data_IF_541821072564
#
_entry.id   IF_541821072564
#
_cell.length_a   1.000
_cell.length_b   1.000
_cell.length_c   1.000
_cell.angle_alpha   90.00
_cell.angle_beta   90.00
_cell.angle_gamma   90.00
#
_symmetry.space_group_name_H-M   'P 1'
#
loop_
_entity.id
_entity.type
_entity.pdbx_description
1 polymer ?
#
# COMPACT_ATOMS: atom_id res chain seq x y z
N UNK A 1 -13.62 -21.18 -6.23
CA UNK A 1 -13.33 -19.72 -7.11
C UNK A 1 -13.28 -19.70 -8.32
N UNK A 2 -15.00 -19.16 -8.88
CA UNK A 2 -14.81 -18.90 -10.11
C UNK A 2 -13.99 -18.23 -10.43
N UNK A 3 -13.47 -17.43 -11.44
CA UNK A 3 -12.73 -16.55 -12.27
C UNK A 3 -13.53 -15.44 -11.92
N UNK A 4 -14.81 -15.16 -12.08
CA UNK A 4 -15.58 -13.98 -11.43
C UNK A 4 -15.46 -13.30 -10.02
N UNK A 5 -15.38 -14.28 -9.35
CA UNK A 5 -14.57 -13.91 -7.76
C UNK A 5 -13.59 -13.39 -7.58
N UNK A 6 -12.46 -13.92 -8.58
CA UNK A 6 -11.04 -13.78 -8.28
C UNK A 6 -10.77 -12.11 -8.84
N UNK A 7 -11.99 -11.09 -9.62
CA UNK A 7 -11.94 -10.34 -10.49
C UNK A 7 -12.96 -8.95 -9.38
N UNK A 8 -14.22 -9.61 -9.34
CA UNK A 8 -14.75 -9.11 -8.84
C UNK A 8 -14.54 -8.43 -7.22
N UNK A 9 -14.30 -9.31 -6.48
CA UNK A 9 -13.79 -9.29 -5.03
C UNK A 9 -12.61 -8.38 -4.82
N UNK A 10 -11.64 -8.32 -5.31
CA UNK A 10 -10.76 -6.83 -5.19
C UNK A 10 -11.16 -5.28 -5.83
N UNK A 11 -12.03 -5.72 -6.73
CA UNK A 11 -12.67 -3.97 -7.16
C UNK A 11 -12.92 -3.80 -6.46
N UNK A 12 -14.52 -4.55 -5.71
CA UNK A 12 -15.30 -4.58 -4.33
C UNK A 12 -14.91 -3.69 -3.09
N UNK A 13 -13.67 -4.32 -3.13
CA UNK A 13 -12.83 -3.88 -1.88
C UNK A 13 -12.58 -1.98 -2.40
N UNK A 14 -11.75 -1.98 -3.52
CA UNK A 14 -11.48 -1.06 -3.72
C UNK A 14 -12.64 0.24 -3.86
N UNK A 15 -13.28 -0.22 -4.24
CA UNK A 15 -14.40 0.87 -5.21
C UNK A 15 -15.70 0.77 -3.55
N UNK A 16 -15.72 0.05 -2.53
CA UNK A 16 -16.07 -0.02 -1.12
C UNK A 16 -15.22 0.96 -0.56
N UNK A 17 -14.41 0.94 -0.37
CA UNK A 17 -13.30 1.99 0.39
C UNK A 17 -13.57 3.65 -0.40
N UNK A 18 -13.53 3.65 -1.50
CA UNK A 18 -13.53 5.00 -2.35
C UNK A 18 -15.41 5.23 -1.85
N UNK A 19 -16.30 4.72 -2.07
CA UNK A 19 -17.50 4.99 -1.95
C UNK A 19 -17.54 5.20 -0.14
N UNK A 20 -17.14 4.23 0.61
CA UNK A 20 -17.17 5.14 2.03
C UNK A 20 -16.40 6.20 2.13
N UNK A 21 -14.82 6.26 1.89
CA UNK A 21 -14.55 7.50 2.25
C UNK A 21 -14.94 8.72 1.70
N UNK A 22 -15.85 8.82 0.70
CA UNK A 22 -16.69 9.86 -0.42
C UNK A 22 -17.95 9.99 1.01
N UNK A 23 -18.29 9.28 1.50
CA UNK A 23 -19.46 9.75 2.13
C UNK A 23 -19.08 9.64 3.71
N UNK A 24 -17.89 9.64 3.96
CA UNK A 24 -17.61 9.39 5.42
C UNK A 24 -17.10 11.00 5.95
N UNK A 25 -17.83 11.55 7.03
CA UNK A 25 -17.58 12.79 7.04
C UNK A 25 -16.39 12.86 7.75
N UNK A 26 -15.05 13.67 7.17
CA UNK A 26 -13.98 13.31 7.96
C UNK A 26 -13.70 14.36 9.41
N UNK A 27 -12.81 13.57 10.54
CA UNK A 27 -12.82 14.26 11.77
C UNK A 27 -11.32 14.32 11.54
N UNK A 28 -10.85 15.76 11.16
CA UNK A 28 -9.49 16.35 11.60
C UNK A 28 -9.17 16.23 12.82
N UNK A 29 -9.90 16.34 13.82
CA UNK A 29 -9.30 16.18 15.29
C UNK A 29 -8.62 14.76 15.74
N UNK A 30 -8.98 13.54 14.67
CA UNK A 30 -8.53 12.21 15.07
C UNK A 30 -6.94 12.20 15.08
N UNK A 31 -6.85 11.09 15.69
CA UNK A 31 -5.61 11.06 16.18
C UNK A 31 -5.21 9.61 15.62
N UNK A 32 -3.57 9.61 15.44
CA UNK A 32 -2.81 8.83 14.87
C UNK A 32 -1.65 7.98 15.91
N UNK A 33 -1.81 7.31 17.21
CA UNK A 33 -0.93 7.28 18.23
C UNK A 33 -0.97 8.04 19.51
N UNK A 34 -1.99 8.71 19.18
CA UNK A 34 -1.72 9.84 20.08
C UNK A 34 -1.45 11.31 20.00
N UNK A 35 -1.07 11.20 18.43
CA UNK A 35 -0.57 12.46 17.62
C UNK A 35 -1.66 12.92 17.05
N UNK A 36 -1.68 14.37 16.89
CA UNK A 36 -2.53 15.26 16.66
C UNK A 36 -2.37 16.48 15.18
N UNK A 37 -3.32 16.95 14.41
CA UNK A 37 -3.24 17.69 13.37
C UNK A 37 -1.54 17.50 12.55
N UNK A 38 -0.75 18.36 13.21
CA UNK A 38 0.80 18.33 11.99
C UNK A 38 1.18 17.25 12.98
N UNK A 39 1.43 17.20 14.00
CA UNK A 39 2.21 16.11 14.13
C UNK A 39 1.64 14.80 13.85
N UNK A 40 0.75 14.48 13.72
CA UNK A 40 0.01 13.14 13.05
C UNK A 40 0.28 13.02 12.08
N UNK A 41 0.33 14.03 10.69
CA UNK A 41 1.09 14.62 9.75
C UNK A 41 2.41 13.72 9.57
N UNK A 42 3.26 14.73 10.40
CA UNK A 42 4.33 13.82 10.20
C UNK A 42 5.05 12.52 10.80
N UNK A 43 4.04 12.26 12.08
CA UNK A 43 4.20 10.64 12.41
C UNK A 43 3.93 9.70 11.17
N UNK A 44 2.92 10.29 10.07
CA UNK A 44 2.41 9.60 9.23
C UNK A 44 3.36 9.29 7.77
N UNK A 45 4.03 10.31 7.81
CA UNK A 45 4.97 10.49 7.12
C UNK A 45 6.19 9.47 7.14
N UNK A 46 7.00 9.63 8.40
CA UNK A 46 7.99 8.98 9.19
C UNK A 46 7.33 6.87 8.66
N UNK A 47 5.84 6.77 8.89
CA UNK A 47 5.66 5.55 9.27
C UNK A 47 5.59 5.29 8.01
N UNK A 48 4.91 6.40 6.76
CA UNK A 48 5.20 5.74 5.29
C UNK A 48 6.60 5.68 4.71
N UNK A 49 7.45 6.21 5.08
CA UNK A 49 9.13 5.67 5.15
C UNK A 49 9.45 4.59 5.48
N UNK A 50 8.68 4.24 6.37
CA UNK A 50 9.42 2.92 7.39
C UNK A 50 8.59 1.82 6.41
N UNK A 51 7.31 1.67 6.56
CA UNK A 51 6.92 1.04 4.95
C UNK A 51 6.78 1.17 4.00
N UNK A 52 7.69 2.28 2.90
CA UNK A 52 8.48 2.14 2.07
C UNK A 52 9.43 0.96 2.01
N UNK A 53 10.37 1.39 3.04
CA UNK A 53 11.59 0.51 3.66
C UNK A 53 11.28 -0.94 3.39
N UNK A 54 10.41 -1.42 4.42
CA UNK A 54 9.69 -2.91 4.39
C UNK A 54 8.87 -3.35 3.10
N UNK A 55 8.46 -2.79 2.17
CA UNK A 55 8.58 -2.87 0.62
C UNK A 55 9.13 -2.74 -0.12
N UNK A 56 10.50 -2.47 0.14
CA UNK A 56 11.70 -2.07 -0.56
C UNK A 56 12.31 -4.07 -0.39
N UNK A 57 12.40 -4.03 1.54
CA UNK A 57 12.60 -5.67 1.86
C UNK A 57 12.13 -6.41 0.97
N UNK A 58 10.97 -6.45 0.98
CA UNK A 58 9.94 -7.59 0.14
C UNK A 58 10.25 -7.42 -1.30
N UNK A 59 10.84 -6.75 -2.08
CA UNK A 59 10.98 -6.49 -3.08
C UNK A 59 12.20 -7.37 -3.63
N UNK A 60 13.15 -7.03 -2.56
CA UNK A 60 14.75 -8.12 -2.42
C UNK A 60 14.55 -9.28 -2.14
N UNK A 61 13.88 -9.81 -0.98
CA UNK A 61 12.94 -10.97 -1.20
C UNK A 61 12.60 -11.17 -2.06
N UNK A 62 11.88 -10.66 -2.85
CA UNK A 62 11.13 -11.55 -4.35
C UNK A 62 12.33 -11.76 -5.32
N UNK A 63 12.73 -10.92 -5.19
CA UNK A 63 13.90 -11.11 -6.20
C UNK A 63 14.91 -11.94 -6.20
N UNK A 64 15.31 -12.32 -4.86
CA UNK A 64 15.95 -13.08 -4.14
C UNK A 64 15.39 -14.63 -4.41
N UNK A 65 14.02 -14.97 -4.27
CA UNK A 65 13.25 -16.11 -4.38
C UNK A 65 13.29 -16.67 -6.06
N UNK A 66 12.87 -15.65 -6.80
CA UNK A 66 12.80 -15.59 -7.95
C UNK A 66 14.04 -15.65 -8.85
N UNK A 67 15.16 -15.81 -7.99
CA UNK A 67 16.54 -16.12 -9.02
C UNK A 67 16.94 -14.80 -9.36
N UNK A 68 16.15 -13.26 -9.56
CA UNK A 68 17.05 -12.85 -9.56
C UNK A 68 18.06 -11.56 -9.75
N UNK A 69 18.45 -11.77 -8.15
CA UNK A 69 19.32 -11.49 -7.99
C UNK A 69 21.34 -11.79 -8.42
N UNK A 70 21.75 -11.32 -9.02
CA UNK A 70 23.07 -11.60 -9.84
C UNK A 70 24.10 -11.97 -8.76
N UNK A 71 24.75 -13.38 -8.94
CA UNK A 71 25.60 -13.61 -7.76
C UNK A 71 25.66 -14.08 -6.60
N UNK A 72 23.96 -14.55 -6.10
CA UNK A 72 23.65 -15.30 -5.29
C UNK A 72 22.76 -16.41 -5.20
N UNK A 73 23.56 -17.35 -4.46
CA UNK A 73 22.51 -18.53 -4.34
C UNK A 73 21.55 -18.32 -4.14
N UNK A 74 20.85 -19.83 -4.69
CA UNK A 74 19.39 -20.44 -4.68
C UNK A 74 18.55 -19.43 -3.22
N UNK A 75 17.44 -19.09 -2.89
CA UNK A 75 16.97 -18.91 -1.72
C UNK A 75 16.94 -19.83 -1.10
N UNK A 76 17.08 -20.15 0.11
CA UNK A 76 16.81 -21.36 1.08
C UNK A 76 15.30 -21.00 1.72
N UNK A 77 15.06 -22.11 2.44
CA UNK A 77 13.68 -22.15 2.66
C UNK A 77 12.77 -20.97 3.61
N UNK A 78 14.25 -20.59 4.85
CA UNK A 78 13.56 -19.49 5.46
C UNK A 78 13.51 -18.24 4.70
N UNK A 79 13.99 -18.27 4.11
CA UNK A 79 13.73 -16.79 2.99
C UNK A 79 12.50 -16.85 2.75
N UNK A 80 11.41 -18.00 1.90
CA UNK A 80 10.53 -17.74 1.74
C UNK A 80 9.35 -17.24 3.02
N UNK A 81 9.77 -18.11 4.36
CA UNK A 81 9.13 -18.35 5.38
C UNK A 81 8.87 -16.34 6.03
N UNK A 82 10.20 -16.01 5.69
CA UNK A 82 10.63 -14.31 5.68
C UNK A 82 10.12 -13.41 5.23
N UNK A 83 9.85 -13.36 3.95
CA UNK A 83 9.19 -12.87 2.85
C UNK A 83 7.44 -13.04 3.32
N UNK A 84 6.74 -13.99 3.74
CA UNK A 84 5.80 -14.07 4.28
C UNK A 84 5.76 -13.59 5.66
N UNK A 85 6.24 -13.75 6.67
CA UNK A 85 6.09 -13.17 7.83
C UNK A 85 6.19 -11.45 7.87
N UNK A 86 7.36 -11.00 7.43
CA UNK A 86 7.01 -9.62 7.26
C UNK A 86 6.58 -9.31 6.36
N UNK A 87 5.74 -9.79 5.05
CA UNK A 87 4.72 -8.94 4.32
C UNK A 87 3.27 -9.03 4.91
N UNK A 88 3.18 -9.91 5.95
CA UNK A 88 1.83 -9.95 6.59
C UNK A 88 2.16 -8.38 7.90
N UNK A 89 3.10 -8.52 8.26
CA UNK A 89 3.32 -7.77 9.40
C UNK A 89 3.60 -6.24 8.54
N UNK A 90 4.10 -6.06 7.68
CA UNK A 90 4.16 -5.11 6.28
C UNK A 90 2.28 -4.69 6.18
N UNK A 91 1.49 -5.56 6.25
CA UNK A 91 0.06 -5.04 5.67
C UNK A 91 -0.47 -4.51 6.79
N UNK A 92 -0.49 -5.40 8.37
CA UNK A 92 -0.84 -5.12 9.76
C UNK A 92 -0.27 -3.39 9.87
N UNK A 93 0.79 -3.52 9.28
CA UNK A 93 1.52 -1.89 9.93
C UNK A 93 0.44 -0.46 8.68
N UNK A 94 0.33 -0.77 7.63
CA UNK A 94 -0.38 -0.15 6.78
C UNK A 94 -1.65 0.13 7.44
N UNK A 95 -2.71 -0.87 7.70
CA UNK A 95 -3.46 -0.75 8.74
C UNK A 95 -3.82 0.61 9.15
N UNK A 96 -3.50 0.84 10.61
CA UNK A 96 -3.53 2.11 10.60
C UNK A 96 -3.63 3.36 10.45
N UNK A 97 -1.97 3.60 9.64
CA UNK A 97 -1.70 4.76 8.59
C UNK A 97 -3.03 4.78 7.53
N UNK A 98 -3.49 3.62 6.98
CA UNK A 98 -4.79 3.81 6.20
C UNK A 98 -6.57 4.34 6.84
N UNK A 99 -6.30 3.50 7.97
CA UNK A 99 -7.41 3.79 8.80
C UNK A 99 -7.38 5.44 9.39
N UNK A 100 -6.46 6.27 9.42
CA UNK A 100 -6.55 7.41 9.66
C UNK A 100 -6.31 8.21 9.06
N UNK A 101 -5.74 7.82 7.59
CA UNK A 101 -6.35 8.57 6.23
C UNK A 101 -7.65 8.65 6.09
N UNK A 102 -8.36 7.40 5.87
CA UNK A 102 -10.07 7.64 5.47
C UNK A 102 -10.81 8.17 6.69
N UNK A 103 -10.32 7.87 8.04
CA UNK A 103 -11.43 8.95 9.08
C UNK A 103 -11.39 9.99 9.23
N UNK A 104 -9.89 10.77 9.05
CA UNK A 104 -9.37 11.94 9.23
C UNK A 104 -9.69 12.63 7.78
N UNK A 105 -9.86 12.66 6.97
CA UNK A 105 -9.78 12.98 5.73
C UNK A 105 -11.08 12.40 4.60
N UNK A 106 -11.10 10.97 4.86
CA UNK A 106 -11.94 10.83 3.34
C UNK A 106 -11.39 11.45 2.20
N UNK A 107 -11.97 10.61 0.86
CA UNK A 107 -11.32 10.75 -0.43
C UNK A 107 -11.28 12.18 -0.64
N UNK A 108 -10.93 13.03 -0.98
CA UNK A 108 -9.83 14.18 -1.31
C UNK A 108 -9.51 14.18 -2.67
N UNK A 109 -9.56 15.34 -3.82
CA UNK A 109 -9.51 15.63 -5.17
C UNK A 109 -9.04 17.10 -5.13
N UNK A 110 -9.09 17.84 -3.91
CA UNK A 110 -8.41 19.29 -4.29
C UNK A 110 -7.26 19.59 -4.98
N UNK A 111 -6.44 18.41 -4.81
CA UNK A 111 -5.17 18.53 -6.37
C UNK A 111 -5.30 17.14 -6.57
N UNK A 112 -4.30 17.33 -7.77
CA UNK A 112 -3.59 15.88 -8.41
C UNK A 112 -3.17 15.08 -7.52
N UNK A 113 -2.69 15.53 -6.69
CA UNK A 113 -0.93 14.85 -5.90
C UNK A 113 -2.73 14.05 -4.40
N UNK A 114 -3.32 14.71 -4.26
CA UNK A 114 -4.29 14.20 -3.55
C UNK A 114 -5.44 13.15 -4.11
N UNK A 115 -5.75 13.52 -5.10
CA UNK A 115 -6.22 12.33 -6.21
C UNK A 115 -5.84 11.44 -6.24
N UNK A 116 -4.39 11.43 -6.62
CA UNK A 116 -3.81 10.40 -6.88
C UNK A 116 -3.69 9.54 -5.55
N UNK A 117 -3.21 9.79 -4.19
CA UNK A 117 -3.22 9.23 -3.23
C UNK A 117 -4.61 9.10 -2.69
N UNK A 118 -5.88 9.19 -2.93
CA UNK A 118 -7.01 9.06 -2.30
C UNK A 118 -7.20 7.51 -3.29
N UNK A 119 -7.14 7.42 -4.79
CA UNK A 119 -7.66 6.32 -5.67
C UNK A 119 -6.45 5.48 -5.10
N UNK A 120 -5.37 5.81 -4.95
CA UNK A 120 -3.90 4.83 -5.26
C UNK A 120 -3.78 3.65 -3.60
N UNK A 121 -4.53 4.60 -2.63
CA UNK A 121 -5.20 3.61 -1.30
C UNK A 121 -6.05 2.58 -1.61
N UNK A 122 -7.17 3.16 -2.48
CA UNK A 122 -8.82 2.12 -2.80
C UNK A 122 -7.65 0.68 -3.35
N UNK A 123 -7.13 1.06 -4.66
CA UNK A 123 -6.57 0.12 -5.47
C UNK A 123 -5.64 -0.43 -4.90
N UNK A 124 -4.54 0.32 -3.75
CA UNK A 124 -3.84 -1.14 -3.12
C UNK A 124 -4.46 -2.35 -2.23
N UNK A 125 -5.43 -1.73 -1.45
CA UNK A 125 -6.04 -2.65 -0.47
C UNK A 125 -7.19 -3.57 -1.50
N UNK A 126 -7.36 -3.09 -2.88
CA UNK A 126 -8.01 -4.12 -3.75
C UNK A 126 -7.10 -5.26 -4.31
N UNK A 127 -5.54 -4.56 -5.12
CA UNK A 127 -4.62 -5.36 -5.00
C UNK A 127 -3.80 -6.50 -4.32
N UNK A 128 -4.50 -6.05 -2.93
CA UNK A 128 -3.71 -6.89 -1.73
C UNK A 128 -4.59 -7.87 -1.64
N UNK A 129 -6.24 -8.18 -1.85
CA UNK A 129 -7.41 -8.74 -1.92
C UNK A 129 -7.14 -10.03 -2.91
N UNK A 130 -6.62 -9.22 -4.01
CA UNK A 130 -6.08 -9.94 -5.02
C UNK A 130 -4.78 -10.87 -4.80
N UNK A 131 -4.00 -10.48 -4.93
CA UNK A 131 -2.82 -11.06 -4.05
C UNK A 131 -3.06 -12.26 -3.43
N UNK A 132 -4.34 -12.07 -2.57
CA UNK A 132 -4.28 -12.89 -1.56
C UNK A 132 -5.12 -14.25 -2.27
N UNK A 133 -5.76 -13.72 -2.97
CA UNK A 133 -6.46 -15.01 -3.74
C UNK A 133 -6.09 -15.55 -4.56
N UNK A 134 -4.82 -14.80 -5.15
CA UNK A 134 -3.72 -15.88 -6.38
C UNK A 134 -2.98 -16.59 -5.71
N UNK A 135 -2.48 -16.40 -4.21
CA UNK A 135 -1.56 -17.19 -3.40
C UNK A 135 -2.77 -18.27 -3.13
N UNK A 136 -4.08 -18.22 -2.83
CA UNK A 136 -4.66 -19.04 -2.68
C UNK A 136 -5.40 -20.11 -3.73
N UNK A 137 -5.12 -19.35 -4.90
CA UNK A 137 -5.78 -20.73 -5.88
C UNK A 137 -4.67 -21.24 -6.69
N UNK A 138 -5.08 -22.80 -6.90
CA UNK A 138 -4.49 -23.60 -7.61
C UNK A 138 -4.42 -23.73 -8.70
N UNK A 139 -6.02 -22.84 -9.17
CA UNK A 139 -6.08 -23.09 -11.13
C UNK A 139 -5.78 -21.45 -11.57
N UNK A 140 -4.74 -20.57 -10.90
CA UNK A 140 -4.23 -19.48 -11.60
C UNK A 140 -3.18 -19.33 -12.19
N UNK A 141 -2.71 -18.67 -12.51
CA UNK A 141 -1.04 -18.90 -13.16
C UNK A 141 -0.13 -18.12 -12.30
N UNK A 142 1.44 -18.69 -12.29
CA UNK A 142 2.32 -18.41 -11.27
C UNK A 142 2.95 -16.86 -11.58
N UNK A 143 2.66 -16.55 -12.83
CA UNK A 143 3.33 -15.32 -12.67
C UNK A 143 2.13 -14.18 -12.20
N UNK A 144 1.03 -14.28 -12.02
CA UNK A 144 0.54 -13.63 -11.32
C UNK A 144 0.29 -13.20 -10.16
N UNK A 145 1.02 -14.27 -9.56
CA UNK A 145 1.75 -13.53 -7.55
C UNK A 145 2.55 -12.67 -8.02
N UNK A 146 3.81 -12.44 -8.73
CA UNK A 146 4.70 -11.01 -8.81
C UNK A 146 4.58 -10.55 -9.39
N UNK A 147 3.24 -10.22 -10.71
CA UNK A 147 2.81 -9.03 -10.75
C UNK A 147 1.57 -8.72 -9.82
N UNK A 148 0.80 -9.27 -8.88
CA UNK A 148 0.47 -8.64 -7.77
C UNK A 148 1.29 -7.74 -6.81
N UNK A 149 2.29 -8.85 -6.51
CA UNK A 149 3.65 -8.39 -5.67
C UNK A 149 3.86 -7.09 -5.89
N UNK A 150 4.13 -6.51 -7.28
CA UNK A 150 4.85 -5.49 -7.99
C UNK A 150 3.50 -4.78 -7.69
N UNK A 151 2.66 -4.72 -8.35
CA UNK A 151 1.24 -3.66 -7.84
C UNK A 151 1.70 -2.69 -6.43
N UNK A 152 1.87 -4.03 -5.26
CA UNK A 152 1.79 -3.30 -4.06
C UNK A 152 3.14 -2.33 -3.60
N UNK A 153 4.18 -3.00 -4.30
CA UNK A 153 5.23 -2.22 -4.14
C UNK A 153 5.29 -0.90 -4.62
N UNK A 154 4.68 -0.41 -6.22
CA UNK A 154 4.53 0.12 -6.48
C UNK A 154 3.18 1.04 -6.04
N UNK A 155 2.17 1.10 -5.76
CA UNK A 155 1.17 1.50 -5.00
C UNK A 155 1.88 1.74 -3.68
N UNK A 156 2.81 0.76 -2.47
CA UNK A 156 3.29 1.91 -1.51
C UNK A 156 4.41 3.13 -1.82
N UNK A 157 4.81 2.67 -2.88
CA UNK A 157 5.58 3.53 -3.60
C UNK A 157 5.21 5.10 -3.78
N UNK A 158 4.22 5.17 -4.52
CA UNK A 158 3.15 6.33 -4.86
C UNK A 158 2.68 6.68 -3.94
N UNK A 159 1.71 5.80 -2.70
CA UNK A 159 1.61 6.66 -1.48
C UNK A 159 2.18 6.96 -0.85
N UNK A 160 3.61 7.26 -0.86
CA UNK A 160 4.95 7.39 0.07
C UNK A 160 5.11 8.66 -0.61
N UNK A 161 5.28 8.45 -2.04
CA UNK A 161 5.39 9.71 -2.62
C UNK A 161 4.49 10.99 -2.70
N UNK A 162 3.36 10.91 -3.02
CA UNK A 162 2.27 11.77 -2.83
C UNK A 162 1.91 12.22 -1.76
N UNK A 163 2.33 11.44 -0.35
CA UNK A 163 1.90 11.90 1.09
C UNK A 163 3.77 12.20 2.11
N UNK A 164 4.58 11.38 2.61
CA UNK A 164 5.01 10.98 3.05
C UNK A 164 6.41 11.84 2.24
N UNK A 165 6.75 11.70 1.26
CA UNK A 165 7.73 12.27 0.36
C UNK A 165 7.41 14.04 0.70
N UNK A 166 6.28 13.83 0.43
CA UNK A 166 5.57 15.91 0.12
C UNK A 166 5.69 16.43 1.51
N UNK A 167 5.18 16.04 2.74
CA UNK A 167 5.68 16.37 3.97
C UNK A 167 6.91 16.41 4.22
N UNK A 168 7.90 15.06 4.47
CA UNK A 168 9.55 15.59 4.19
C UNK A 168 10.39 16.44 3.65
N UNK A 169 9.31 16.97 1.98
CA UNK A 169 10.93 17.31 1.32
C UNK A 169 9.50 18.85 1.20
N UNK A 170 9.36 19.50 2.78
CA UNK A 170 9.01 21.22 2.36
C UNK A 170 7.65 20.97 1.84
N UNK A 171 6.85 20.17 1.96
CA UNK A 171 5.21 20.25 0.88
C UNK A 171 5.44 20.50 -0.39
N UNK A 172 6.21 19.58 -1.34
CA UNK A 172 7.07 19.55 -2.78
C UNK A 172 7.00 18.49 -2.87
N UNK A 173 6.82 17.27 -3.87
CA UNK A 173 7.58 16.95 -4.78
C UNK A 173 7.74 17.04 -6.33
N UNK A 174 8.58 16.78 -6.82
CA UNK A 174 8.87 16.48 -8.49
C UNK A 174 7.92 16.09 -9.50
N UNK A 175 7.15 16.97 -10.16
CA UNK A 175 6.05 16.55 -11.02
C UNK A 175 4.47 16.61 -10.74
N UNK A 176 4.54 17.20 -9.18
CA UNK A 176 3.06 17.54 -9.00
C UNK A 176 3.35 19.00 -8.31
N UNK A 177 1.98 19.53 -8.50
CA UNK A 177 2.12 21.51 -8.23
C UNK A 177 2.13 21.13 -6.30
N UNK A 178 2.39 21.88 -5.90
CA UNK A 178 2.17 22.22 -4.40
C UNK A 178 1.25 22.65 -3.85
N UNK A 179 0.30 22.88 -5.48
CA UNK A 179 -0.96 24.01 -5.23
C UNK A 179 -2.15 23.07 -5.35
#
# INVERSE_FOLDING_TARGET
>A
MTVGLGILLPIAVGVGIYVFGEQHTPDYNSGLYGQHGNDAVDLKARLGSALLCLALIQLGLALWMYGRLPGVRAAPRPVRLGHRALGFFAFLFSLPISYHCLVTYGIETSSARVAIHSVAGCAFYGAFVAKVLVVRSRRLPGWLLPVMGSLLVIGIALLWYTAGLWVLNGDSVPGLSST
#
